data_IF_576231538112
#
_entry.id   IF_576231538112
#
_cell.length_a   1.000
_cell.length_b   1.000
_cell.length_c   1.000
_cell.angle_alpha   90.00
_cell.angle_beta   90.00
_cell.angle_gamma   90.00
#
_symmetry.space_group_name_H-M   'P 1'
#
loop_
_entity.id
_entity.type
_entity.pdbx_description
1 polymer ?
#
# COMPACT_ATOMS: atom_id res chain seq x y z
N UNK A 1 11.07 -2.90 -9.64
CA UNK A 1 10.04 -2.04 -10.49
C UNK A 1 9.34 -1.05 -9.57
N UNK A 2 8.57 -1.43 -8.58
CA UNK A 2 7.83 -0.55 -7.71
C UNK A 2 8.26 0.62 -7.55
N UNK A 3 9.23 1.19 -7.29
CA UNK A 3 10.18 2.74 -6.82
C UNK A 3 10.11 3.01 -8.39
N UNK A 4 9.99 2.99 -9.78
CA UNK A 4 9.98 3.87 -10.48
C UNK A 4 8.05 4.32 -10.18
N UNK A 5 7.07 3.92 -9.96
CA UNK A 5 5.62 4.29 -9.67
C UNK A 5 5.86 5.09 -9.01
N UNK A 6 6.81 5.15 -7.58
CA UNK A 6 7.07 5.42 -6.04
C UNK A 6 7.44 7.45 -6.93
N UNK A 7 8.16 7.37 -7.77
CA UNK A 7 8.69 8.25 -8.45
C UNK A 7 7.89 9.20 -9.01
N UNK A 8 6.65 8.45 -9.56
CA UNK A 8 6.18 9.28 -11.03
C UNK A 8 5.16 9.84 -9.62
N UNK A 9 4.75 9.18 -8.86
CA UNK A 9 3.94 9.80 -7.60
C UNK A 9 4.27 10.70 -6.96
N UNK A 10 5.49 11.04 -6.68
CA UNK A 10 6.53 12.57 -6.25
C UNK A 10 6.48 13.23 -7.09
N UNK A 11 6.72 13.12 -8.60
CA UNK A 11 6.84 13.98 -9.68
C UNK A 11 5.65 14.71 -9.90
N UNK A 12 4.58 13.59 -9.41
CA UNK A 12 3.00 14.44 -10.03
C UNK A 12 2.45 14.80 -8.72
N UNK A 13 3.17 15.04 -7.30
CA UNK A 13 2.94 15.70 -5.91
C UNK A 13 1.32 14.83 -5.72
N UNK A 14 1.18 13.70 -5.83
CA UNK A 14 0.31 13.11 -5.68
C UNK A 14 0.13 12.23 -4.21
N UNK A 15 1.64 12.36 -3.65
CA UNK A 15 2.00 11.79 -2.19
C UNK A 15 1.71 12.82 -1.37
N UNK A 16 1.28 12.34 -0.04
CA UNK A 16 0.95 13.21 1.28
C UNK A 16 2.20 12.97 2.11
N UNK A 17 2.69 13.93 2.89
CA UNK A 17 3.62 14.08 3.73
C UNK A 17 4.22 12.40 4.43
N UNK A 18 3.03 11.97 5.11
CA UNK A 18 3.22 10.29 5.64
C UNK A 18 3.41 9.20 4.63
N UNK A 19 2.75 9.39 3.78
CA UNK A 19 3.15 8.44 2.19
C UNK A 19 4.67 8.92 1.75
N UNK A 20 5.78 10.22 1.64
CA UNK A 20 6.91 10.40 1.83
C UNK A 20 7.18 9.66 2.77
N UNK A 21 7.38 10.11 4.09
CA UNK A 21 8.04 9.48 4.98
C UNK A 21 8.15 7.81 5.18
N UNK A 22 6.99 7.01 5.09
CA UNK A 22 6.70 5.86 4.63
C UNK A 22 6.94 5.06 3.77
N UNK A 23 7.80 5.97 2.65
CA UNK A 23 8.57 5.53 1.52
C UNK A 23 8.56 3.77 1.19
N UNK A 24 8.82 3.11 2.07
CA UNK A 24 9.35 1.56 2.10
C UNK A 24 8.08 0.64 1.83
N UNK A 25 7.12 1.35 2.77
CA UNK A 25 5.56 0.49 2.90
C UNK A 25 4.97 0.92 1.43
N UNK A 26 4.62 2.40 1.28
CA UNK A 26 4.04 2.45 -0.21
C UNK A 26 4.72 1.11 -1.48
N UNK A 27 5.88 1.29 -1.46
CA UNK A 27 6.73 0.72 -2.16
C UNK A 27 6.54 -0.73 -2.53
N UNK A 28 6.05 -1.25 -1.31
CA UNK A 28 5.84 -2.74 -1.06
C UNK A 28 4.04 -2.44 -1.33
N UNK A 29 3.30 -1.87 -0.91
CA UNK A 29 1.84 -2.70 -1.45
C UNK A 29 2.01 -1.97 -2.76
N UNK A 30 2.68 -0.99 -3.22
CA UNK A 30 2.78 -0.73 -4.86
C UNK A 30 3.20 -2.05 -5.92
N UNK A 31 3.78 -2.67 -5.62
CA UNK A 31 4.40 -4.01 -5.81
C UNK A 31 3.29 -5.03 -5.87
N UNK A 32 2.50 -4.94 -5.07
CA UNK A 32 1.32 -5.94 -4.93
C UNK A 32 0.28 -5.48 -5.68
N UNK A 33 -0.02 -4.11 -5.75
CA UNK A 33 -1.27 -3.87 -7.43
C UNK A 33 -0.63 -3.76 -8.12
N UNK A 34 1.00 -3.83 -8.67
CA UNK A 34 1.51 -3.46 -9.95
C UNK A 34 0.92 -5.21 -10.74
N UNK A 35 1.20 -6.41 -9.35
CA UNK A 35 1.26 -8.13 -9.89
C UNK A 35 0.09 -8.13 -9.48
N UNK A 36 -1.24 -7.59 -8.84
CA UNK A 36 -2.54 -7.69 -8.86
C UNK A 36 -2.67 -7.63 -10.37
N UNK A 37 -2.55 -6.34 -10.74
CA UNK A 37 -3.02 -5.90 -12.40
C UNK A 37 -2.16 -6.15 -13.32
N UNK A 38 -1.35 -7.45 -13.43
CA UNK A 38 -0.51 -8.20 -14.40
C UNK A 38 0.66 -6.96 -14.65
N UNK A 39 0.60 -5.61 -14.21
CA UNK A 39 1.77 -4.57 -14.61
C UNK A 39 2.87 -5.17 -14.03
N UNK A 40 3.97 -5.85 -14.74
CA UNK A 40 5.10 -6.50 -14.45
C UNK A 40 6.23 -5.80 -15.14
N UNK A 41 5.99 -4.41 -15.92
CA UNK A 41 7.14 -3.92 -16.49
C UNK A 41 7.32 -2.59 -16.44
N UNK A 42 8.25 -1.97 -16.20
CA UNK A 42 8.67 -0.52 -15.88
C UNK A 42 8.74 0.44 -16.68
N UNK A 43 8.80 -0.05 -17.99
CA UNK A 43 8.29 0.33 -19.39
C UNK A 43 6.72 0.76 -19.36
N UNK A 44 6.47 -0.29 -19.21
CA UNK A 44 4.69 0.12 -18.55
C UNK A 44 4.07 1.29 -18.04
N UNK A 45 5.02 1.20 -16.79
CA UNK A 45 4.78 2.10 -15.72
C UNK A 45 4.97 4.09 -16.21
N UNK A 46 6.07 3.71 -16.87
CA UNK A 46 6.53 4.68 -17.25
C UNK A 46 5.94 5.95 -18.07
N UNK A 47 4.96 4.98 -19.35
CA UNK A 47 3.96 5.18 -20.52
C UNK A 47 2.79 5.40 -19.94
N UNK A 48 2.70 5.06 -19.02
CA UNK A 48 0.71 5.32 -18.16
C UNK A 48 0.08 7.09 -17.83
N UNK A 49 -0.56 7.08 -18.49
CA UNK A 49 -1.23 8.40 -18.26
C UNK A 49 -1.07 9.13 -16.71
N UNK A 50 -1.48 10.03 -16.39
CA UNK A 50 -1.59 10.72 -15.12
C UNK A 50 -2.73 9.62 -13.97
N UNK A 51 -3.88 9.57 -15.20
CA UNK A 51 -5.31 8.90 -14.39
C UNK A 51 -5.05 7.66 -13.87
N UNK A 52 -4.30 6.87 -14.97
CA UNK A 52 -4.01 5.04 -14.33
C UNK A 52 -3.11 5.68 -13.36
N UNK A 53 -2.22 6.07 -13.28
CA UNK A 53 -0.97 6.50 -12.21
C UNK A 53 -1.98 7.26 -10.86
N UNK A 54 -2.87 7.90 -10.60
CA UNK A 54 -4.14 8.16 -9.82
C UNK A 54 -5.09 7.21 -9.40
N UNK A 55 -4.90 6.23 -10.61
CA UNK A 55 -6.23 4.81 -9.96
C UNK A 55 -5.25 3.58 -9.25
N UNK A 56 -3.52 3.68 -9.63
CA UNK A 56 -3.17 2.67 -9.38
C UNK A 56 -2.74 3.33 -7.65
N UNK A 57 -2.74 4.73 -7.39
CA UNK A 57 -2.05 5.15 -5.94
C UNK A 57 -3.38 4.88 -4.89
N UNK A 58 -4.70 5.27 -5.99
CA UNK A 58 -5.85 4.88 -4.95
C UNK A 58 -5.75 3.04 -4.60
N UNK A 59 -5.74 2.26 -5.51
CA UNK A 59 -5.51 0.77 -4.88
C UNK A 59 -4.75 0.64 -4.09
N UNK A 60 -3.61 1.64 -3.93
CA UNK A 60 -2.69 1.32 -2.79
C UNK A 60 -3.26 2.03 -1.78
N UNK A 61 -3.52 3.21 -1.82
CA UNK A 61 -4.15 4.05 -0.19
C UNK A 61 -5.46 2.66 0.25
N UNK A 62 -6.22 2.29 -0.61
CA UNK A 62 -7.60 1.53 -0.29
C UNK A 62 -6.80 -0.12 0.61
N UNK A 63 -5.82 -0.33 -0.28
CA UNK A 63 -4.67 -1.44 0.26
C UNK A 63 -4.42 -1.24 1.83
N UNK A 64 -3.60 -0.32 1.75
CA UNK A 64 -3.40 0.54 2.91
C UNK A 64 -4.04 0.83 4.39
N UNK A 65 -5.24 0.79 3.95
CA UNK A 65 -6.72 1.08 4.85
C UNK A 65 -6.73 -0.65 5.18
N UNK A 66 -7.19 -0.98 4.36
CA UNK A 66 -7.69 -2.47 5.03
C UNK A 66 -6.63 -2.81 5.81
N UNK A 67 -5.31 -3.30 5.46
CA UNK A 67 -4.33 -4.00 6.28
C UNK A 67 -4.52 -3.37 7.82
N UNK A 68 -4.29 -1.81 7.76
CA UNK A 68 -4.56 -1.27 9.62
C UNK A 68 -5.91 -1.99 9.96
N UNK A 69 -6.91 -2.11 8.83
CA UNK A 69 -8.18 -2.74 9.41
C UNK A 69 -8.29 -3.85 10.17
N UNK A 70 -7.38 -4.69 9.44
CA UNK A 70 -7.16 -6.29 9.72
C UNK A 70 -6.32 -6.18 10.85
N UNK A 71 -5.12 -5.49 10.89
CA UNK A 71 -4.19 -5.63 11.84
C UNK A 71 -4.58 -5.00 13.21
N UNK A 72 -5.68 -4.23 13.51
CA UNK A 72 -6.24 -3.88 15.00
C UNK A 72 -7.59 -5.05 15.11
N UNK A 73 -7.84 -5.46 14.18
CA UNK A 73 -8.64 -6.76 14.30
C UNK A 73 -8.23 -7.68 14.86
N UNK A 74 -7.16 -8.37 14.21
CA UNK A 74 -6.18 -9.30 14.62
C UNK A 74 -5.23 -9.08 15.64
N UNK A 75 -5.18 -7.53 16.60
CA UNK A 75 -4.50 -7.44 17.39
C UNK A 75 -5.39 -7.80 18.55
N UNK A 76 -6.58 -7.26 18.71
CA UNK A 76 -7.81 -6.90 19.34
C UNK A 76 -8.35 -8.83 19.99
N UNK A 77 -8.14 -9.45 18.57
CA UNK A 77 -8.64 -11.37 18.76
C UNK A 77 -7.35 -12.05 19.33
N UNK A 78 -6.23 -11.52 19.37
CA UNK A 78 -4.63 -11.95 20.20
C UNK A 78 -4.81 -11.40 21.68
N UNK A 79 -5.36 -9.81 21.88
CA UNK A 79 -5.54 -9.93 23.21
C UNK A 79 -6.78 -10.38 24.16
N UNK A 80 -7.95 -10.87 23.02
CA UNK A 80 -8.80 -11.53 24.29
C UNK A 80 -8.23 -12.98 24.31
N UNK A 81 -7.33 -13.68 23.41
CA UNK A 81 -6.98 -14.97 23.61
C UNK A 81 -6.03 -14.83 24.52
N UNK A 82 -4.95 -13.94 24.75
CA UNK A 82 -4.12 -13.92 25.91
C UNK A 82 -5.31 -13.43 27.25
N UNK A 83 -6.28 -13.06 27.31
CA UNK A 83 -7.04 -12.70 28.43
C UNK A 83 -7.82 -13.77 28.97
N UNK A 84 -8.26 -14.09 28.59
CA UNK A 84 -8.46 -15.53 28.81
C UNK A 84 -7.99 -16.75 29.20
N UNK A 85 -6.52 -17.12 28.55
CA UNK A 85 -5.48 -17.91 29.19
C UNK A 85 -5.05 -17.77 30.50
N UNK A 86 -5.62 -16.53 30.72
CA UNK A 86 -4.80 -16.25 31.72
C UNK A 86 -5.33 -15.99 33.38
N UNK A 87 -7.06 -16.37 32.68
CA UNK A 87 -8.14 -16.62 34.16
C UNK A 87 -8.60 -17.86 34.48
N UNK A 88 -7.47 -19.26 33.64
CA UNK A 88 -7.96 -20.44 34.59
C UNK A 88 -6.65 -20.57 35.04
#
# INVERSE_FOLDING_TARGET
MSEFAFFRFMSLNLLTQEEKDNKAEVISVTEEVLDAQGMECDSKIAKVSEETIRQILNEVRKRRRKRATQDNEMEEEQEALIANRISD
#
